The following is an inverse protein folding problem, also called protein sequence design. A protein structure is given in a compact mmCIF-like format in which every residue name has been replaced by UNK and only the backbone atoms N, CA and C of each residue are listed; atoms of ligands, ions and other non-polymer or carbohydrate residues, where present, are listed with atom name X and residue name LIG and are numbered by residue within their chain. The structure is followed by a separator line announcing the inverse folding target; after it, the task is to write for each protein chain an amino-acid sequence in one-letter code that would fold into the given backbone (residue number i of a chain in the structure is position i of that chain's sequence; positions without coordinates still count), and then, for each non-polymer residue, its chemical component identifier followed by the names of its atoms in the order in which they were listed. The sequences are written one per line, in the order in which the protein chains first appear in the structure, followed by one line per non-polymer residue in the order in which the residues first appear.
data_IF_648108492448
#
_entry.id   IF_648108492448
#
_cell.length_a   1.000
_cell.length_b   1.000
_cell.length_c   1.000
_cell.angle_alpha   90.00
_cell.angle_beta   90.00
_cell.angle_gamma   90.00
#
_symmetry.space_group_name_H-M   'P 1'
#
loop_
_entity.id
_entity.type
_entity.pdbx_description
1 polymer ?
#
# COMPACT_ATOMS: atom_id res chain seq x y z
N UNK A 1 51.17 -11.81 -0.30
CA UNK A 1 49.98 -12.44 0.65
C UNK A 1 49.29 -11.36 0.42
N UNK A 2 47.96 -11.36 -0.34
CA UNK A 2 46.67 -10.74 -0.85
C UNK A 2 45.51 -11.30 0.27
N UNK A 3 45.66 -9.85 0.93
CA UNK A 3 44.50 -9.92 1.99
C UNK A 3 43.13 -9.71 1.47
N UNK A 4 42.02 -10.88 1.61
CA UNK A 4 41.21 -10.77 0.85
C UNK A 4 40.25 -10.12 1.49
N UNK A 5 40.15 -8.63 1.60
CA UNK A 5 39.08 -8.45 1.89
C UNK A 5 37.65 -8.67 2.05
N UNK A 6 37.16 -9.48 2.53
CA UNK A 6 35.84 -9.64 2.82
C UNK A 6 34.87 -8.47 2.35
N UNK A 7 34.68 -8.09 1.16
CA UNK A 7 33.31 -7.50 0.75
C UNK A 7 32.30 -8.06 1.44
N UNK A 8 31.27 -7.73 2.29
CA UNK A 8 30.44 -8.16 2.80
C UNK A 8 29.67 -7.17 1.69
N UNK A 9 28.76 -8.25 0.86
CA UNK A 9 27.85 -7.61 -0.12
C UNK A 9 26.81 -7.61 1.27
N UNK A 10 26.39 -6.74 1.57
CA UNK A 10 25.21 -5.95 2.39
C UNK A 10 23.84 -6.65 1.33
N UNK A 11 23.19 -7.65 0.95
CA UNK A 11 22.49 -7.85 0.58
C UNK A 11 21.12 -7.07 0.79
N UNK A 12 21.09 -6.08 -0.43
CA UNK A 12 19.67 -5.28 0.39
C UNK A 12 18.25 -5.89 0.20
N UNK A 13 17.42 -5.63 1.14
CA UNK A 13 16.16 -6.39 1.48
C UNK A 13 15.51 -6.29 0.02
N UNK A 14 15.17 -7.50 -0.70
CA UNK A 14 14.46 -7.33 -1.90
C UNK A 14 12.96 -7.15 -1.76
N UNK A 15 12.48 -7.31 -1.31
CA UNK A 15 10.94 -7.62 -0.77
C UNK A 15 10.57 -6.09 -0.93
N UNK A 16 8.90 -5.65 -0.84
CA UNK A 16 8.19 -4.39 -1.13
C UNK A 16 6.85 -5.09 -0.74
N UNK A 17 6.32 -4.41 0.33
CA UNK A 17 4.90 -4.41 0.16
C UNK A 17 3.95 -3.51 -0.22
N UNK A 18 3.25 -4.18 -0.86
CA UNK A 18 2.11 -3.21 -1.29
C UNK A 18 0.49 -3.24 -0.74
N UNK A 19 0.16 -2.20 -0.05
CA UNK A 19 -1.22 -2.52 0.75
C UNK A 19 -2.39 -1.60 0.00
N UNK A 20 -3.64 -2.00 -0.51
CA UNK A 20 -4.32 -1.36 -0.91
C UNK A 20 -5.68 -1.58 -0.50
N UNK A 21 -6.84 -1.26 -0.23
CA UNK A 21 -8.58 -1.58 -0.34
C UNK A 21 -9.24 -0.53 -1.22
N UNK A 22 -9.87 -1.31 -1.99
CA UNK A 22 -10.85 -1.06 -3.48
C UNK A 22 -12.34 -0.09 -2.71
N UNK A 23 -12.41 0.40 -3.48
CA UNK A 23 -13.71 1.56 -3.31
C UNK A 23 -14.91 0.45 -2.54
N UNK A 24 -14.85 -0.62 -3.05
CA UNK A 24 -15.89 -2.10 -2.81
C UNK A 24 -15.81 -2.52 -1.20
N UNK A 25 -14.74 -1.78 -0.40
CA UNK A 25 -14.53 -2.03 0.61
C UNK A 25 -14.41 -3.42 1.22
N UNK A 26 -14.12 -4.64 -0.16
CA UNK A 26 -14.40 -6.05 0.15
C UNK A 26 -13.21 -6.90 1.52
N UNK A 27 -11.85 -6.57 0.81
CA UNK A 27 -11.13 -6.85 1.83
C UNK A 27 -9.82 -5.28 1.52
N UNK A 28 -8.79 -5.66 2.45
CA UNK A 28 -7.50 -4.71 2.38
C UNK A 28 -6.85 -6.15 2.03
N UNK A 29 -6.17 -5.52 0.87
CA UNK A 29 -5.30 -6.87 0.37
C UNK A 29 -3.88 -6.17 0.20
N UNK A 30 -2.97 -6.98 0.43
CA UNK A 30 -1.46 -7.41 0.95
C UNK A 30 -0.39 -7.79 0.11
N UNK A 31 0.30 -7.49 -0.94
CA UNK A 31 0.96 -8.22 -2.04
C UNK A 31 2.42 -7.60 -1.61
N UNK A 32 3.17 -8.95 -1.32
CA UNK A 32 4.49 -9.22 -1.39
C UNK A 32 5.22 -9.23 -2.64
N UNK A 33 6.23 -7.76 -3.54
CA UNK A 33 7.18 -8.42 -4.44
C UNK A 33 8.67 -8.51 -3.76
N UNK A 34 9.32 -9.43 -5.12
CA UNK A 34 10.78 -9.08 -5.06
C UNK A 34 10.99 -8.57 -6.34
N UNK A 35 11.92 -7.48 -5.98
CA UNK A 35 12.25 -6.19 -7.19
C UNK A 35 14.10 -6.62 -7.37
N UNK A 36 14.15 -7.40 -7.94
CA UNK A 36 15.67 -7.32 -8.12
C UNK A 36 15.97 -7.07 -9.24
N UNK A 37 17.00 -5.56 -9.71
CA UNK A 37 16.85 -5.32 -11.23
C UNK A 37 15.89 -4.74 -11.80
N UNK A 38 15.49 -5.16 -12.71
CA UNK A 38 14.53 -4.50 -13.89
C UNK A 38 13.33 -5.54 -13.67
N UNK A 39 12.98 -6.33 -13.12
CA UNK A 39 11.57 -7.15 -13.50
C UNK A 39 11.57 -7.46 -11.62
N UNK A 40 10.25 -7.35 -11.49
CA UNK A 40 9.86 -7.84 -10.22
C UNK A 40 8.72 -8.89 -10.50
N UNK A 41 8.61 -9.89 -9.19
CA UNK A 41 7.88 -10.97 -9.23
C UNK A 41 6.92 -11.00 -8.18
N UNK A 42 5.89 -11.71 -7.96
CA UNK A 42 5.02 -10.99 -7.18
C UNK A 42 5.44 -12.51 -6.06
N UNK A 43 5.71 -12.26 -4.96
CA UNK A 43 6.15 -13.41 -3.57
C UNK A 43 5.19 -14.08 -2.70
N UNK A 44 4.40 -12.89 -2.89
CA UNK A 44 3.19 -13.41 -1.63
C UNK A 44 2.07 -12.65 -2.17
N UNK A 45 0.73 -13.10 -2.17
CA UNK A 45 -0.59 -11.81 -1.56
C UNK A 45 -1.41 -12.85 -0.58
N UNK A 46 -1.81 -11.98 -0.05
CA UNK A 46 -3.14 -12.19 1.22
C UNK A 46 -4.28 -11.18 0.70
N UNK A 47 -5.56 -11.23 0.78
CA UNK A 47 -6.74 -11.11 1.15
C UNK A 47 -6.82 -10.92 2.34
N UNK A 48 -7.61 -9.93 3.14
CA UNK A 48 -7.74 -10.00 4.30
C UNK A 48 -9.22 -8.85 3.99
N UNK A 49 -10.31 -10.11 4.53
CA UNK A 49 -11.96 -9.68 4.52
C UNK A 49 -11.94 -8.46 5.43
N UNK A 50 -12.90 -7.76 4.92
CA UNK A 50 -13.21 -6.42 5.66
C UNK A 50 -14.63 -6.96 6.60
N UNK A 51 -14.84 -6.80 7.67
CA UNK A 51 -16.13 -7.60 8.72
C UNK A 51 -17.55 -6.50 8.28
N UNK A 52 -18.73 -6.73 8.56
CA UNK A 52 -19.81 -6.00 7.78
C UNK A 52 -19.41 -4.48 8.60
N UNK A 53 -19.34 -5.11 10.48
CA UNK A 53 -18.77 -3.70 11.23
C UNK A 53 -17.96 -2.60 10.41
N UNK A 54 -16.90 -3.20 9.95
CA UNK A 54 -15.85 -1.99 9.44
C UNK A 54 -16.32 -1.40 7.97
N UNK A 55 -17.33 -1.96 7.19
CA UNK A 55 -17.52 -1.24 6.05
C UNK A 55 -18.53 -0.75 6.41
N UNK A 56 -19.64 -1.05 7.46
CA UNK A 56 -20.72 0.30 7.75
C UNK A 56 -19.85 1.53 8.59
N UNK A 57 -19.15 1.08 9.11
CA UNK A 57 -18.49 2.42 10.04
C UNK A 57 -17.98 3.38 8.95
N UNK A 58 -16.74 2.66 7.57
CA UNK A 58 -16.18 3.56 6.65
C UNK A 58 -17.31 4.51 6.08
N UNK A 59 -18.57 3.34 5.38
CA UNK A 59 -19.72 4.06 4.81
C UNK A 59 -20.69 5.10 5.75
N UNK A 60 -20.79 5.16 6.82
CA UNK A 60 -21.05 6.15 7.55
C UNK A 60 -20.29 7.48 7.67
N UNK A 61 -19.35 7.28 7.74
CA UNK A 61 -18.12 8.68 7.07
C UNK A 61 -18.12 9.40 6.14
N UNK A 62 -18.70 8.06 4.92
CA UNK A 62 -18.17 9.00 4.03
C UNK A 62 -19.73 9.47 3.79
N UNK A 63 -21.02 9.16 4.40
CA UNK A 63 -22.35 9.69 4.44
C UNK A 63 -22.64 10.69 5.11
N UNK A 64 -22.19 10.79 6.21
CA UNK A 64 -22.06 11.76 7.36
C UNK A 64 -21.16 12.92 7.00
N UNK A 65 -21.23 14.26 8.05
CA UNK A 65 -19.77 14.77 7.79
C UNK A 65 -19.19 14.64 9.42
N UNK A 66 -18.80 14.00 9.30
CA UNK A 66 -17.75 12.88 10.51
C UNK A 66 -17.03 14.36 11.32
N UNK A 67 -17.27 14.10 12.88
CA UNK A 67 -16.19 15.13 13.52
C UNK A 67 -15.07 14.36 13.08
N UNK A 68 -13.79 15.60 13.66
CA UNK A 68 -12.30 15.11 13.66
C UNK A 68 -11.98 14.15 14.19
N UNK A 69 -12.48 13.94 15.56
CA UNK A 69 -12.03 12.67 16.69
C UNK A 69 -13.22 11.40 16.12
N UNK A 70 -13.92 11.17 15.68
CA UNK A 70 -14.78 10.23 14.82
C UNK A 70 -13.98 9.39 13.47
N UNK A 71 -13.15 10.76 13.08
CA UNK A 71 -12.37 9.88 12.52
C UNK A 71 -11.06 9.54 12.30
N UNK A 72 -10.10 10.51 13.89
CA UNK A 72 -8.92 9.96 14.07
C UNK A 72 -9.69 8.91 14.93
N UNK A 73 -10.27 8.74 15.99
CA UNK A 73 -10.33 7.12 16.66
C UNK A 73 -10.41 6.32 15.71
N UNK A 74 -11.11 5.80 14.46
CA UNK A 74 -11.46 4.97 13.50
C UNK A 74 -10.31 4.86 12.18
N UNK A 75 -9.81 5.71 12.47
CA UNK A 75 -7.96 6.29 12.07
C UNK A 75 -7.16 5.23 12.66
N UNK A 76 -7.01 5.40 13.96
CA UNK A 76 -6.24 4.31 15.17
C UNK A 76 -6.56 2.95 14.60
N UNK A 77 -8.02 2.73 14.83
CA UNK A 77 -8.58 1.14 15.05
C UNK A 77 -8.36 0.59 13.67
N UNK A 78 -8.36 1.44 12.27
CA UNK A 78 -7.82 0.38 10.84
C UNK A 78 -5.90 1.02 10.94
N UNK A 79 -5.58 1.41 11.41
CA UNK A 79 -4.64 1.53 11.20
C UNK A 79 -3.78 -0.07 12.35
N UNK A 80 -4.38 0.32 13.36
CA UNK A 80 -4.10 -1.23 14.18
C UNK A 80 -4.48 -2.47 13.18
N UNK A 81 -5.49 -2.49 12.96
CA UNK A 81 -6.07 -3.84 11.99
C UNK A 81 -5.00 -4.11 11.01
N UNK A 82 -4.53 -3.01 10.05
CA UNK A 82 -3.10 -3.56 8.74
C UNK A 82 -2.28 -3.45 9.52
N UNK A 83 -2.10 -3.04 10.63
CA UNK A 83 -0.30 -4.12 11.60
C UNK A 83 -0.59 -4.96 11.98
N UNK A 84 -1.79 -5.27 12.28
CA UNK A 84 -1.85 -7.11 12.41
C UNK A 84 -1.81 -7.73 11.26
N UNK A 85 -2.44 -7.61 10.17
CA UNK A 85 -2.24 -8.04 8.66
C UNK A 85 -0.78 -8.22 7.93
N UNK A 86 -0.09 -7.24 8.46
CA UNK A 86 1.54 -6.63 8.02
C UNK A 86 2.23 -8.09 8.46
N UNK A 87 1.94 -7.94 9.93
CA UNK A 87 2.86 -8.98 11.14
C UNK A 87 2.20 -10.20 10.26
N UNK A 88 1.09 -10.54 10.29
CA UNK A 88 0.37 -11.98 9.69
C UNK A 88 1.13 -12.73 8.50
N UNK A 89 1.19 -11.65 7.47
CA UNK A 89 1.65 -11.92 6.12
C UNK A 89 3.08 -11.89 6.06
N UNK A 90 3.69 -11.21 7.01
CA UNK A 90 5.39 -11.64 7.31
C UNK A 90 5.41 -13.12 8.00
N UNK A 91 4.99 -13.24 8.86
CA UNK A 91 4.85 -14.55 9.46
C UNK A 91 4.97 -16.04 8.53
N UNK A 92 3.54 -15.73 7.75
CA UNK A 92 2.81 -16.51 6.54
C UNK A 92 4.39 -17.13 5.73
N UNK A 93 4.94 -16.08 4.92
CA UNK A 93 5.87 -16.24 4.16
C UNK A 93 7.29 -16.28 5.09
N UNK A 94 7.29 -16.27 6.23
CA UNK A 94 8.75 -16.42 6.57
C UNK A 94 9.69 -15.01 6.49
N UNK A 95 9.13 -14.14 6.60
CA UNK A 95 10.02 -12.92 6.25
C UNK A 95 10.23 -12.00 7.62
N UNK A 96 11.53 -11.76 8.18
CA UNK A 96 11.30 -10.59 8.38
C UNK A 96 11.29 -8.83 8.21
N UNK A 97 11.29 -8.21 9.63
CA UNK A 97 10.92 -7.21 9.46
C UNK A 97 12.12 -6.39 8.27
N UNK A 98 13.38 -6.52 8.32
CA UNK A 98 14.23 -6.68 7.89
C UNK A 98 14.75 -6.96 6.27
N UNK A 99 13.87 -7.78 6.35
CA UNK A 99 13.89 -8.31 4.71
C UNK A 99 12.80 -7.52 3.76
N UNK A 100 12.34 -6.38 4.57
CA UNK A 100 11.03 -5.68 3.46
C UNK A 100 12.06 -4.12 3.29
N UNK A 101 12.15 -3.57 2.15
CA UNK A 101 12.75 -2.24 2.49
C UNK A 101 11.80 -1.45 2.21
N UNK A 102 10.79 -1.24 1.93
CA UNK A 102 9.27 -0.30 1.99
C UNK A 102 8.25 -1.00 1.93
N UNK A 103 6.92 -0.35 2.72
CA UNK A 103 5.68 -0.43 2.14
C UNK A 103 4.66 0.56 1.31
N UNK A 104 4.34 0.35 0.19
CA UNK A 104 3.69 1.25 -0.33
C UNK A 104 2.07 1.09 0.18
N UNK A 105 1.45 1.81 0.67
CA UNK A 105 0.33 2.39 1.47
C UNK A 105 -0.32 3.22 0.44
N UNK A 106 -1.26 2.67 -0.49
CA UNK A 106 -2.38 3.38 -0.75
C UNK A 106 -3.81 4.22 -0.02
N UNK A 107 -3.89 3.65 1.03
CA UNK A 107 -4.84 4.34 2.12
C UNK A 107 -6.44 3.05 1.83
N UNK A 108 -7.37 3.58 2.53
CA UNK A 108 -8.74 3.51 2.10
C UNK A 108 -9.33 4.43 1.88
N UNK A 109 -9.35 4.86 0.29
CA UNK A 109 -9.72 6.44 0.45
C UNK A 109 -11.05 6.83 1.17
N UNK A 110 -11.36 7.46 1.69
CA UNK A 110 -12.92 7.89 2.23
C UNK A 110 -13.43 9.09 1.63
N UNK A 111 -12.86 10.38 0.38
CA UNK A 111 -12.75 11.10 0.21
C UNK A 111 -12.03 11.67 -1.14
N UNK A 112 -12.64 11.58 -2.28
CA UNK A 112 -11.65 11.75 -3.18
C UNK A 112 -12.42 12.87 -4.74
N UNK A 113 -11.62 14.35 -4.09
CA UNK A 113 -12.39 14.97 -5.07
C UNK A 113 -10.93 16.24 -5.69
N UNK A 114 -10.37 15.49 -6.99
CA UNK A 114 -9.71 16.38 -7.76
C UNK A 114 -9.89 17.55 -8.22
N UNK A 115 -11.54 17.71 -8.58
CA UNK A 115 -11.69 19.35 -8.89
C UNK A 115 -11.76 20.25 -7.50
N UNK A 116 -11.81 19.64 -5.94
CA UNK A 116 -10.76 20.47 -4.60
C UNK A 116 -9.78 20.69 -4.75
N UNK A 117 -9.07 19.69 -5.65
CA UNK A 117 -6.98 19.49 -5.55
C UNK A 117 -7.28 18.47 -3.86
N UNK A 118 -8.02 17.69 -3.69
CA UNK A 118 -8.45 17.39 -2.56
C UNK A 118 -8.44 15.51 -2.38
N UNK A 119 -7.58 14.41 -1.69
CA UNK A 119 -8.14 13.13 -1.02
C UNK A 119 -7.80 13.05 -0.03
N UNK A 120 -8.82 12.28 0.40
CA UNK A 120 -8.72 11.75 2.12
C UNK A 120 -9.10 10.46 2.03
N UNK A 121 -7.90 9.60 2.92
CA UNK A 121 -8.11 8.02 2.52
C UNK A 121 -7.69 8.05 4.35
N UNK A 122 -8.07 6.52 4.84
CA UNK A 122 -7.57 6.16 5.97
C UNK A 122 -6.63 5.21 6.71
N UNK A 123 -6.53 4.81 7.66
CA UNK A 123 -5.09 4.75 8.13
C UNK A 123 -3.87 5.48 8.16
N UNK A 124 -3.19 5.36 8.99
CA UNK A 124 -1.80 6.58 9.29
C UNK A 124 -0.65 5.88 8.87
N UNK A 125 0.00 6.18 7.94
CA UNK A 125 1.43 5.87 7.48
C UNK A 125 2.47 6.31 8.38
N UNK A 126 2.18 7.10 9.08
CA UNK A 126 3.73 7.42 10.16
C UNK A 126 3.83 6.24 11.51
N UNK A 127 2.20 5.97 11.93
CA UNK A 127 1.79 5.06 12.71
C UNK A 127 2.66 3.12 12.32
N UNK A 128 1.93 3.29 11.03
CA UNK A 128 2.69 1.82 10.54
C UNK A 128 3.74 1.84 10.28
N UNK A 129 4.86 3.16 10.16
CA UNK A 129 5.80 2.60 10.03
C UNK A 129 7.08 2.72 11.24
N UNK A 130 6.22 3.35 11.85
CA UNK A 130 7.28 3.58 13.30
C UNK A 130 6.65 2.06 13.91
N UNK A 131 5.63 1.31 13.87
CA UNK A 131 5.03 0.43 14.76
C UNK A 131 5.90 -1.28 13.82
N UNK A 132 5.47 -1.16 12.64
CA UNK A 132 6.44 -2.00 11.92
C UNK A 132 7.96 -1.67 12.08
N UNK A 133 8.35 -0.84 11.98
CA UNK A 133 9.70 -0.12 11.68
C UNK A 133 10.17 -0.57 10.52
N UNK A 134 9.52 -0.06 9.62
CA UNK A 134 9.88 -0.60 7.98
C UNK A 134 9.45 0.92 6.96
N UNK A 135 10.11 1.09 6.68
CA UNK A 135 10.05 2.58 5.69
C UNK A 135 8.05 2.28 4.99
N UNK A 136 7.38 3.35 5.09
CA UNK A 136 6.02 3.82 4.39
C UNK A 136 5.70 4.77 3.17
N UNK A 137 5.62 4.24 2.31
CA UNK A 137 5.87 5.09 1.04
C UNK A 137 3.86 5.42 0.95
N UNK A 138 3.08 6.82 0.69
CA UNK A 138 1.77 7.24 1.06
C UNK A 138 1.65 8.05 0.48
N UNK A 139 0.47 9.06 0.47
CA UNK A 139 -0.13 9.70 -0.24
C UNK A 139 0.27 9.98 -1.73
N UNK A 140 0.29 8.86 -2.57
CA UNK A 140 0.09 8.61 -3.94
C UNK A 140 -1.11 9.35 -4.52
N UNK A 141 -1.85 9.74 -4.52
CA UNK A 141 -3.53 10.09 -4.76
C UNK A 141 -2.98 11.55 -4.52
N UNK A 142 -2.99 12.15 -3.56
CA UNK A 142 -2.83 14.01 -3.49
C UNK A 142 -1.67 14.08 -3.72
N UNK A 143 -0.28 13.03 -3.81
CA UNK A 143 1.05 13.71 -4.86
C UNK A 143 0.60 13.88 -5.86
N UNK A 144 0.05 13.33 -6.80
CA UNK A 144 -0.55 13.39 -8.09
C UNK A 144 -1.37 14.48 -8.31
N UNK A 145 -2.52 14.52 -7.35
CA UNK A 145 -3.10 15.69 -7.79
C UNK A 145 -2.56 17.21 -7.77
N UNK A 146 -1.65 17.05 -6.64
CA UNK A 146 -0.76 18.47 -6.62
C UNK A 146 0.43 18.95 -7.69
N UNK A 147 1.01 17.63 -8.39
CA UNK A 147 1.73 17.49 -9.49
C UNK A 147 0.67 18.16 -10.65
N UNK A 148 -0.83 18.34 -10.52
CA UNK A 148 -1.95 18.65 -11.59
C UNK A 148 -2.25 17.45 -12.32
N UNK A 149 -2.05 16.00 -11.64
CA UNK A 149 -2.75 14.78 -11.99
C UNK A 149 -4.06 14.75 -11.19
N UNK A 150 -5.18 13.80 -11.70
CA UNK A 150 -6.63 13.30 -10.74
C UNK A 150 -6.25 12.87 -9.51
N UNK A 151 -5.26 12.09 -9.66
CA UNK A 151 -4.85 11.00 -8.41
C UNK A 151 -5.82 9.69 -8.81
N UNK A 152 -5.90 9.29 -9.85
CA UNK A 152 -6.53 8.14 -10.15
C UNK A 152 -6.23 7.96 -11.77
N UNK A 153 -5.74 6.95 -11.97
CA UNK A 153 -5.80 5.68 -11.50
C UNK A 153 -4.53 5.50 -11.11
N UNK A 154 -4.25 5.30 -9.69
CA UNK A 154 -2.67 4.21 -9.90
C UNK A 154 -2.09 3.58 -10.32
N UNK A 155 -2.94 2.73 -11.48
CA UNK A 155 -2.43 1.80 -11.85
C UNK A 155 -1.73 2.09 -12.78
N UNK A 156 -1.57 3.30 -13.78
CA UNK A 156 -1.28 3.64 -14.57
C UNK A 156 0.07 2.78 -15.02
N UNK A 157 1.06 3.69 -14.13
CA UNK A 157 2.90 2.94 -14.19
C UNK A 157 3.01 1.80 -14.15
N UNK A 158 2.00 1.01 -13.24
CA UNK A 158 2.15 -0.52 -13.51
C UNK A 158 1.12 -1.21 -14.98
N UNK A 159 0.49 -0.32 -15.55
CA UNK A 159 0.41 -0.88 -16.95
C UNK A 159 1.09 -0.63 -18.09
N UNK A 160 2.04 0.46 -17.77
CA UNK A 160 3.19 1.12 -18.87
C UNK A 160 4.47 0.18 -18.38
N UNK A 161 4.38 -0.69 -17.48
CA UNK A 161 5.42 -1.48 -16.81
C UNK A 161 5.21 -2.66 -17.69
N UNK A 162 4.06 -3.28 -17.34
CA UNK A 162 3.78 -4.39 -18.19
C UNK A 162 3.43 -4.60 -19.74
N UNK A 163 3.15 -3.72 -20.40
CA UNK A 163 3.47 -3.23 -22.31
C UNK A 163 4.90 -3.57 -21.76
N UNK A 164 6.15 -2.76 -21.31
CA UNK A 164 6.92 -2.87 -21.50
C UNK A 164 8.16 -4.10 -21.65
N UNK A 165 7.63 -5.08 -20.46
CA UNK A 165 7.73 -6.53 -20.42
C UNK A 165 7.57 -7.35 -21.04
N UNK A 166 6.18 -7.15 -21.65
CA UNK A 166 5.45 -8.04 -21.99
C UNK A 166 5.90 -7.67 -24.14
N UNK A 167 6.30 -6.50 -23.97
CA UNK A 167 6.52 -6.15 -25.94
C UNK A 167 5.33 -6.16 -26.43
N UNK A 168 4.13 -5.64 -25.89
CA UNK A 168 2.92 -5.59 -26.48
C UNK A 168 2.13 -4.20 -25.86
N UNK A 169 1.13 -3.97 -26.84
CA UNK A 169 0.45 -2.63 -26.60
C UNK A 169 -0.87 -3.28 -26.40
N UNK A 170 -1.50 -3.71 -24.61
CA UNK A 170 -2.49 -3.91 -23.85
C UNK A 170 -2.95 -2.72 -23.70
N UNK A 171 -4.94 -3.69 -24.27
CA UNK A 171 -5.77 -2.53 -22.97
C UNK A 171 -6.01 -3.17 -21.87
N UNK A 172 -6.47 -2.45 -20.26
CA UNK A 172 -6.73 -2.92 -19.59
C UNK A 172 -8.18 -2.50 -19.22
N UNK A 173 -8.89 -3.50 -18.92
CA UNK A 173 -10.32 -2.97 -18.77
C UNK A 173 -10.37 -3.67 -17.41
N UNK A 174 -10.97 -2.67 -16.24
CA UNK A 174 -11.25 -2.44 -14.81
C UNK A 174 -12.97 -2.91 -14.76
N UNK A 175 -13.05 -3.83 -14.18
CA UNK A 175 -14.53 -4.54 -14.29
C UNK A 175 -14.87 -4.41 -12.66
#
# INVERSE_FOLDING_TARGET
LYNKSCLFYIEMSKYYLGIMCGTSLDSIDISIINAAGKKFKVFGFQEYQLSQKFKNKINGLKSSKPTTTAVNNFNAEITTLIIGQVKNILKKYRLDKSDISAIGYAGITLDHRPDLKKSLYLGNPKILSSMLSIPVISDFRQTDIDAGGQGAPLTGLFHKYLNTIMNKSLIYLNL
#
